data_IF_869530306018
#
_entry.id   IF_869530306018
#
_cell.length_a   1.000
_cell.length_b   1.000
_cell.length_c   1.000
_cell.angle_alpha   90.00
_cell.angle_beta   90.00
_cell.angle_gamma   90.00
#
_symmetry.space_group_name_H-M   'P 1'
#
loop_
_entity.id
_entity.type
_entity.pdbx_description
1 polymer ?
#
# COMPACT_ATOMS: atom_id res chain seq x y z
N UNK A 1 3.68 -20.86 -2.43
CA UNK A 1 2.21 -21.23 -1.82
C UNK A 1 1.07 -20.21 -1.97
N UNK A 2 -0.03 -20.61 -1.80
CA UNK A 2 -1.44 -19.65 -2.82
C UNK A 2 -1.86 -19.06 -1.34
N UNK A 3 -2.71 -17.57 -1.94
CA UNK A 3 -3.51 -17.59 -0.89
C UNK A 3 -4.57 -17.72 -0.38
N UNK A 4 -5.35 -17.98 1.06
CA UNK A 4 -6.35 -18.67 1.05
C UNK A 4 -7.61 -18.14 0.61
N UNK A 5 -8.88 -18.95 1.19
CA UNK A 5 -10.10 -18.61 0.38
C UNK A 5 -10.71 -17.01 0.53
N UNK A 6 -10.19 -16.77 1.96
CA UNK A 6 -10.63 -15.78 3.55
C UNK A 6 -9.65 -14.65 2.62
N UNK A 7 -8.12 -14.90 2.18
CA UNK A 7 -7.38 -13.61 2.02
C UNK A 7 -8.10 -13.16 0.36
N UNK A 8 -8.47 -14.12 -0.37
CA UNK A 8 -9.14 -13.90 -1.43
C UNK A 8 -10.36 -13.19 -1.51
N UNK A 9 -11.59 -12.87 -0.73
CA UNK A 9 -12.78 -12.86 -0.10
C UNK A 9 -12.25 -11.34 0.21
N UNK A 10 -11.20 -11.26 0.96
CA UNK A 10 -10.95 -9.66 1.77
C UNK A 10 -10.52 -8.97 0.37
N UNK A 11 -9.77 -9.37 -0.76
CA UNK A 11 -9.09 -8.39 -2.07
C UNK A 11 -10.28 -8.66 -2.92
N UNK A 12 -11.24 -9.11 -3.38
CA UNK A 12 -12.43 -8.73 -3.78
C UNK A 12 -13.08 -8.02 -3.29
N UNK A 13 -13.32 -8.16 -2.38
CA UNK A 13 -14.59 -7.08 -1.64
C UNK A 13 -14.04 -5.76 -1.68
N UNK A 14 -12.86 -5.28 -1.32
CA UNK A 14 -11.90 -4.03 -1.86
C UNK A 14 -12.00 -3.21 -2.63
N UNK A 15 -11.95 -4.70 -3.92
CA UNK A 15 -11.41 -4.31 -5.49
C UNK A 15 -13.69 -3.46 -5.79
N UNK A 16 -14.37 -4.61 -5.65
CA UNK A 16 -15.68 -4.28 -5.74
C UNK A 16 -15.62 -2.84 -5.16
N UNK A 17 -15.22 -2.30 -3.79
CA UNK A 17 -15.83 -1.33 -3.12
C UNK A 17 -14.91 -0.20 -4.57
N UNK A 18 -13.79 -0.43 -4.62
CA UNK A 18 -12.68 0.57 -5.70
C UNK A 18 -13.84 0.80 -6.76
N UNK A 19 -14.26 -0.46 -7.40
CA UNK A 19 -15.16 -0.33 -8.98
C UNK A 19 -15.56 0.46 -8.22
N UNK A 20 -16.91 0.43 -7.44
CA UNK A 20 -18.11 0.93 -7.51
C UNK A 20 -17.96 2.45 -7.19
N UNK A 21 -16.40 3.03 -6.22
CA UNK A 21 -16.16 3.97 -6.29
C UNK A 21 -15.87 5.04 -7.61
N UNK A 22 -15.43 3.88 -8.55
CA UNK A 22 -14.86 4.73 -10.14
C UNK A 22 -16.38 4.62 -10.58
N UNK A 23 -17.33 4.04 -10.65
CA UNK A 23 -17.94 4.51 -11.39
C UNK A 23 -19.12 5.61 -10.72
N UNK A 24 -19.41 5.47 -9.52
CA UNK A 24 -19.83 6.93 -9.23
C UNK A 24 -19.16 8.24 -9.28
N UNK A 25 -17.86 8.18 -9.47
CA UNK A 25 -17.07 9.20 -9.65
C UNK A 25 -17.42 10.01 -11.23
N UNK A 26 -17.29 8.39 -12.43
CA UNK A 26 -17.55 9.14 -13.68
C UNK A 26 -18.98 9.34 -13.87
N UNK A 27 -19.68 8.81 -13.29
CA UNK A 27 -21.25 9.36 -13.01
C UNK A 27 -21.59 10.83 -13.17
N UNK A 28 -20.71 10.97 -11.58
CA UNK A 28 -21.00 12.81 -11.00
C UNK A 28 -20.28 13.77 -12.60
N UNK A 29 -19.20 13.02 -12.68
CA UNK A 29 -18.07 14.09 -13.78
C UNK A 29 -18.87 14.33 -15.09
N UNK A 30 -19.44 13.23 -15.67
CA UNK A 30 -20.30 13.06 -16.83
C UNK A 30 -21.66 14.05 -16.72
N UNK A 31 -22.43 13.91 -15.52
CA UNK A 31 -23.27 14.74 -14.68
C UNK A 31 -23.16 16.66 -14.93
N UNK A 32 -21.91 16.02 -14.41
CA UNK A 32 -21.23 18.19 -14.02
C UNK A 32 -21.43 18.04 -13.11
N UNK A 33 -21.46 17.40 -11.94
CA UNK A 33 -21.82 17.76 -10.44
C UNK A 33 -20.58 17.36 -9.49
N UNK A 34 -19.47 17.10 -10.30
CA UNK A 34 -18.48 18.10 -9.34
C UNK A 34 -17.45 18.94 -9.79
N UNK A 35 -17.03 19.94 -9.57
CA UNK A 35 -15.45 20.48 -10.21
C UNK A 35 -14.46 20.18 -10.41
N UNK A 36 -13.50 21.26 -11.72
CA UNK A 36 -12.18 20.02 -11.75
C UNK A 36 -11.43 19.88 -10.25
N UNK A 37 -11.52 20.97 -9.76
CA UNK A 37 -10.76 20.91 -8.30
C UNK A 37 -11.39 19.64 -7.35
N UNK A 38 -12.72 19.23 -7.22
CA UNK A 38 -13.27 17.99 -6.88
C UNK A 38 -13.07 17.10 -7.51
N UNK A 39 -12.74 16.85 -9.22
CA UNK A 39 -12.37 15.69 -9.25
C UNK A 39 -10.90 15.20 -9.22
N UNK A 40 -9.95 16.48 -9.40
CA UNK A 40 -8.19 16.01 -9.00
C UNK A 40 -8.11 15.43 -7.56
N UNK A 41 -9.35 15.93 -6.43
CA UNK A 41 -9.25 15.49 -5.31
C UNK A 41 -9.68 14.20 -5.25
N UNK A 42 -10.64 13.73 -5.89
CA UNK A 42 -11.03 12.45 -6.00
C UNK A 42 -10.54 11.19 -6.82
N UNK A 43 -9.43 11.99 -7.79
CA UNK A 43 -8.73 11.17 -8.75
C UNK A 43 -7.28 10.54 -7.48
N UNK A 44 -6.79 11.72 -6.86
CA UNK A 44 -5.99 11.01 -5.80
C UNK A 44 -6.54 10.12 -4.45
N UNK A 45 -7.90 9.90 -4.54
CA UNK A 45 -8.26 9.44 -2.95
C UNK A 45 -8.83 8.42 -3.83
N UNK A 46 -8.90 7.93 -5.22
CA UNK A 46 -8.82 6.69 -5.88
C UNK A 46 -7.76 6.00 -5.85
N UNK A 47 -6.69 6.77 -6.80
CA UNK A 47 -5.04 6.55 -6.49
C UNK A 47 -4.40 5.66 -5.42
N UNK A 48 -4.89 6.43 -4.52
CA UNK A 48 -4.36 6.01 -2.79
C UNK A 48 -5.39 4.81 -2.62
N UNK A 49 -6.25 4.27 -2.67
CA UNK A 49 -6.99 3.13 -2.25
C UNK A 49 -6.71 2.00 -3.48
N UNK A 50 -6.02 2.41 -4.60
CA UNK A 50 -5.75 0.89 -5.57
C UNK A 50 -4.14 0.88 -5.44
N UNK A 51 -3.54 1.93 -4.71
CA UNK A 51 -2.27 1.97 -4.17
C UNK A 51 -2.00 0.70 -2.68
N UNK A 52 -3.04 1.06 -1.92
CA UNK A 52 -3.28 0.60 -0.89
C UNK A 52 -3.91 -0.94 -0.88
N UNK A 53 -4.91 -1.49 -1.76
CA UNK A 53 -4.91 -2.42 -2.09
C UNK A 53 -3.55 -3.40 -2.77
N UNK A 54 -2.89 -2.74 -3.62
CA UNK A 54 -1.56 -3.50 -4.02
C UNK A 54 -0.77 -3.53 -2.91
N UNK A 55 -0.33 -3.19 -1.94
CA UNK A 55 0.45 -3.33 -0.68
C UNK A 55 -0.42 -4.33 0.08
N UNK A 56 -1.54 -4.33 0.42
CA UNK A 56 -2.00 -5.35 1.13
C UNK A 56 -2.77 -6.48 0.65
N UNK A 57 -2.19 -7.00 -0.70
CA UNK A 57 -2.34 -7.81 -1.82
C UNK A 57 -0.67 -8.32 -1.75
N UNK A 58 0.24 -7.70 -1.90
CA UNK A 58 1.37 -7.85 -1.92
C UNK A 58 2.36 -8.53 -0.10
N UNK A 59 2.02 -8.21 0.60
CA UNK A 59 1.81 -8.65 1.83
C UNK A 59 1.19 -9.65 2.58
N UNK A 60 -0.02 -10.13 2.06
CA UNK A 60 -0.43 -11.41 2.03
C UNK A 60 0.21 -12.23 1.76
N UNK A 61 0.86 -12.09 0.33
CA UNK A 61 1.29 -13.72 -1.03
C UNK A 61 2.95 -13.24 -0.32
N UNK A 62 4.06 -12.74 0.10
CA UNK A 62 4.90 -12.62 0.84
C UNK A 62 4.43 -13.09 2.21
N UNK A 63 4.03 -13.02 3.30
CA UNK A 63 3.72 -13.54 4.46
C UNK A 63 2.62 -15.03 3.92
N UNK A 64 2.40 -15.35 2.76
CA UNK A 64 1.92 -17.02 2.99
C UNK A 64 2.69 -17.62 2.30
N UNK A 65 4.42 -17.38 1.69
CA UNK A 65 5.79 -17.49 1.16
C UNK A 65 6.60 -17.66 2.20
N UNK A 66 6.36 -17.15 3.10
CA UNK A 66 6.90 -17.10 4.69
C UNK A 66 8.15 -16.10 5.24
N UNK A 67 7.51 -14.78 4.49
CA UNK A 67 8.04 -13.82 4.81
C UNK A 67 7.55 -13.36 5.83
N UNK A 68 8.52 -12.86 7.01
CA UNK A 68 8.10 -12.33 8.13
C UNK A 68 8.39 -10.75 8.35
N UNK A 69 9.70 -10.20 7.97
CA UNK A 69 9.70 -9.19 8.35
C UNK A 69 9.91 -7.91 6.81
N UNK A 70 9.42 -6.51 7.02
CA UNK A 70 10.02 -5.94 6.00
C UNK A 70 10.46 -4.84 6.41
N UNK A 71 11.32 -3.81 5.16
CA UNK A 71 11.34 -2.88 5.22
C UNK A 71 10.92 -1.46 4.39
N UNK A 72 10.83 -0.31 4.76
CA UNK A 72 10.63 0.78 4.10
C UNK A 72 11.70 0.96 3.36
N UNK A 73 11.99 1.35 2.13
CA UNK A 73 12.61 1.82 1.03
C UNK A 73 12.53 3.11 0.23
N UNK A 74 13.25 3.89 0.85
CA UNK A 74 12.85 5.56 -0.17
C UNK A 74 13.16 5.24 -1.55
N UNK A 75 12.87 5.96 -2.46
CA UNK A 75 13.45 6.25 -3.61
C UNK A 75 14.48 7.29 -3.61
N UNK A 76 15.36 6.66 -3.95
CA UNK A 76 16.87 8.28 -4.24
C UNK A 76 16.78 9.49 -5.14
N UNK A 77 16.01 8.76 -5.91
CA UNK A 77 15.41 10.14 -6.89
C UNK A 77 13.85 10.90 -6.47
N UNK A 78 13.39 10.71 -5.33
CA UNK A 78 11.91 11.51 -4.78
C UNK A 78 12.57 12.47 -3.81
N UNK A 79 11.47 13.15 -4.06
CA UNK A 79 11.33 13.79 -2.38
C UNK A 79 10.41 13.44 -1.61
N UNK A 80 11.21 13.11 0.31
CA UNK A 80 10.03 12.46 0.68
C UNK A 80 9.90 13.03 1.89
N UNK A 81 8.31 12.77 2.59
CA UNK A 81 7.91 13.61 3.72
C UNK A 81 8.80 12.62 4.73
N UNK A 82 8.76 13.41 5.90
CA UNK A 82 9.18 13.18 7.47
C UNK A 82 8.69 11.45 7.29
N UNK A 83 7.31 11.37 7.40
CA UNK A 83 7.26 10.61 7.66
C UNK A 83 7.77 9.04 6.91
N UNK A 84 7.74 9.11 5.66
CA UNK A 84 8.31 7.95 5.05
C UNK A 84 9.90 7.76 5.06
N UNK A 85 10.23 9.33 5.66
CA UNK A 85 11.88 8.93 6.06
C UNK A 85 12.15 8.44 7.61
N UNK A 86 10.96 8.49 8.30
CA UNK A 86 10.70 7.93 9.72
C UNK A 86 10.90 6.54 10.05
N UNK A 87 9.43 6.21 8.50
CA UNK A 87 9.71 4.81 8.66
C UNK A 87 10.74 3.74 8.03
N UNK A 88 11.45 4.44 7.18
CA UNK A 88 12.37 3.95 6.28
C UNK A 88 13.50 3.72 7.23
N UNK A 89 13.54 4.53 8.56
CA UNK A 89 14.36 5.09 9.00
C UNK A 89 14.16 3.75 10.29
N UNK A 90 13.23 2.90 10.55
CA UNK A 90 13.10 2.13 11.59
C UNK A 90 14.03 0.53 11.02
N UNK A 91 14.77 1.01 9.72
CA UNK A 91 15.39 -0.52 8.89
C UNK A 91 14.36 -1.47 8.89
N UNK A 92 14.65 -3.09 9.45
CA UNK A 92 14.36 -4.60 9.33
C UNK A 92 13.26 -4.27 10.04
N UNK A 93 11.87 -4.26 10.29
CA UNK A 93 11.21 -4.84 11.44
C UNK A 93 9.59 -5.61 10.70
N UNK A 94 9.19 -6.43 11.74
CA UNK A 94 8.31 -7.19 11.64
C UNK A 94 6.96 -6.55 10.70
N UNK A 95 6.41 -7.70 10.15
CA UNK A 95 5.42 -7.01 9.11
C UNK A 95 4.19 -6.70 10.01
N UNK A 96 3.70 -5.61 9.31
CA UNK A 96 2.38 -4.53 10.14
C UNK A 96 2.90 -3.32 11.37
N UNK A 97 4.23 -3.52 11.56
CA UNK A 97 4.85 -2.43 12.01
C UNK A 97 4.92 -1.43 11.41
N UNK A 98 4.83 -1.10 10.36
CA UNK A 98 5.09 0.26 9.55
C UNK A 98 4.10 0.44 8.84
N UNK A 99 3.47 1.37 8.54
CA UNK A 99 2.32 1.51 7.51
C UNK A 99 3.36 1.20 6.25
N UNK A 100 2.35 0.96 5.34
CA UNK A 100 2.50 0.53 3.54
C UNK A 100 2.38 1.92 3.40
N UNK A 101 3.55 2.04 1.85
CA UNK A 101 3.25 2.89 1.33
C UNK A 101 2.16 3.92 0.73
N UNK A 102 2.19 5.26 1.37
CA UNK A 102 0.49 6.35 0.67
C UNK A 102 -0.53 6.10 1.68
N UNK A 103 0.04 4.91 2.72
CA UNK A 103 -1.18 4.77 3.52
C UNK A 103 -0.99 5.78 5.12
N UNK A 104 -0.02 5.68 5.47
CA UNK A 104 -0.10 7.07 6.68
C UNK A 104 0.65 8.27 6.58
N UNK A 105 1.18 8.12 5.55
CA UNK A 105 2.03 9.53 5.65
C UNK A 105 1.50 10.51 4.33
N UNK A 106 2.45 11.91 4.91
CA UNK A 106 1.93 12.89 3.92
C UNK A 106 1.91 12.84 2.84
N UNK A 107 2.82 12.21 1.78
CA UNK A 107 2.81 12.23 0.54
C UNK A 107 1.38 11.87 -0.28
N UNK A 108 0.95 10.28 0.55
CA UNK A 108 -0.29 9.54 0.32
C UNK A 108 0.04 9.19 -0.93
N UNK A 109 -0.64 9.45 -1.82
CA UNK A 109 -0.68 9.02 -3.69
C UNK A 109 0.33 9.11 -4.45
N UNK A 110 0.85 9.86 -3.93
CA UNK A 110 2.36 10.73 -4.47
C UNK A 110 3.90 10.04 -3.99
N UNK A 111 3.46 8.84 -2.18
CA UNK A 111 4.12 8.46 -1.98
C UNK A 111 4.98 7.29 -3.01
N UNK A 112 6.19 7.35 -3.25
CA UNK A 112 7.29 7.02 -3.95
C UNK A 112 8.14 5.78 -3.51
N UNK A 113 7.89 5.47 -2.00
CA UNK A 113 8.39 4.42 -1.54
C UNK A 113 7.71 3.02 -1.36
N UNK A 114 8.78 1.92 -1.36
CA UNK A 114 8.73 0.78 -2.01
C UNK A 114 8.55 0.09 -0.59
N UNK A 115 8.64 -1.29 -0.26
CA UNK A 115 8.68 -2.30 0.40
C UNK A 115 9.04 -3.50 0.16
N UNK A 116 10.30 -4.11 0.89
CA UNK A 116 10.66 -5.05 0.34
C UNK A 116 10.91 -6.27 1.71
N UNK A 117 10.81 -7.63 1.52
CA UNK A 117 10.21 -8.57 2.66
C UNK A 117 10.85 -9.05 2.61
N UNK A 118 11.44 -9.76 3.83
CA UNK A 118 12.38 -10.83 4.08
C UNK A 118 12.30 -12.03 5.17
N UNK A 119 12.92 -12.99 4.93
CA UNK A 119 12.34 -14.29 6.09
C UNK A 119 13.40 -14.08 7.22
N UNK A 120 13.04 -14.57 8.65
CA UNK A 120 13.95 -14.14 9.88
C UNK A 120 14.71 -15.55 9.18
N UNK A 121 16.13 -14.57 9.32
CA UNK A 121 17.23 -15.84 9.34
C UNK A 121 17.29 -16.51 11.00
N UNK A 122 17.19 -18.08 10.65
CA UNK A 122 17.55 -18.56 11.72
C UNK A 122 18.78 -17.98 12.64
N UNK A 123 18.52 -18.14 14.19
CA UNK A 123 19.90 -17.83 14.61
C UNK A 123 21.11 -18.53 14.40
N UNK A 124 22.34 -18.59 14.26
CA UNK A 124 23.34 -18.79 13.74
C UNK A 124 24.18 -19.36 14.93
N UNK A 125 24.24 -20.83 15.14
CA UNK A 125 24.99 -21.38 16.35
C UNK A 125 26.68 -21.39 15.83
N UNK A 126 26.66 -20.61 17.60
CA UNK A 126 28.33 -20.38 16.81
C UNK A 126 29.02 -22.34 17.15
N UNK A 127 29.74 -22.79 16.12
CA UNK A 127 30.63 -23.95 15.92
C UNK A 127 31.38 -23.94 17.58
#
# INVERSE_FOLDING_TARGET
SEMGSAEYGRIGQRLRAEYTYLQGFVRDLLDGRISAPMAVARIGLYAQSVRGSYWQGTEMREQQRGFSLMRRILDAQAVHCQDCIGYSARGMVPIGSVPMPGVRCACGARCKCTVKYFRQQAPTVPV
#
